data_IF_771096139191
#
_entry.id   IF_771096139191
#
_cell.length_a   1.000
_cell.length_b   1.000
_cell.length_c   1.000
_cell.angle_alpha   90.00
_cell.angle_beta   90.00
_cell.angle_gamma   90.00
#
_symmetry.space_group_name_H-M   'P 1'
#
loop_
_entity.id
_entity.type
_entity.pdbx_description
1 polymer ?
#
# COMPACT_ATOMS: atom_id res chain seq x y z
N UNK A 1 -16.67 -7.04 15.09
CA UNK A 1 -16.50 -5.27 15.85
C UNK A 1 -15.01 -5.50 16.74
N UNK A 2 -14.21 -4.47 15.94
CA UNK A 2 -13.38 -3.88 16.50
C UNK A 2 -12.85 -2.92 15.31
N UNK A 3 -12.73 -1.77 15.03
CA UNK A 3 -12.71 -0.99 16.31
C UNK A 3 -12.45 0.04 15.70
N UNK A 4 -12.06 0.81 14.97
CA UNK A 4 -11.37 1.75 14.27
C UNK A 4 -10.67 3.02 15.50
N UNK A 5 -9.50 3.23 15.38
CA UNK A 5 -8.55 3.94 16.17
C UNK A 5 -9.02 5.72 15.94
N UNK A 6 -9.67 6.05 16.74
CA UNK A 6 -10.12 7.42 16.03
C UNK A 6 -9.22 8.22 17.31
N UNK A 7 -8.30 8.71 16.88
CA UNK A 7 -7.57 9.61 17.25
C UNK A 7 -8.35 10.87 17.97
N UNK A 8 -8.10 11.28 19.02
CA UNK A 8 -9.16 12.85 19.48
C UNK A 8 -8.33 14.01 18.72
N UNK A 9 -8.75 14.92 18.24
CA UNK A 9 -8.36 16.19 17.67
C UNK A 9 -9.10 17.24 19.15
N UNK A 10 -7.98 17.76 19.53
CA UNK A 10 -7.68 18.66 20.59
C UNK A 10 -7.60 20.09 19.99
N UNK A 11 -8.80 20.68 20.63
CA UNK A 11 -9.26 22.20 19.97
C UNK A 11 -8.51 22.94 21.23
N UNK A 12 -7.79 23.60 20.43
CA UNK A 12 -7.02 24.52 21.15
C UNK A 12 -6.61 26.04 20.93
N UNK A 13 -7.61 26.98 21.30
CA UNK A 13 -8.26 28.21 20.54
C UNK A 13 -6.79 29.54 20.09
N UNK A 14 -7.07 29.77 19.18
CA UNK A 14 -6.42 31.11 19.25
C UNK A 14 -7.17 32.46 19.40
N UNK A 15 -6.81 33.20 20.28
CA UNK A 15 -6.84 34.35 20.35
C UNK A 15 -6.66 35.39 19.66
N UNK A 16 -7.27 36.64 19.41
CA UNK A 16 -6.97 37.72 18.52
C UNK A 16 -5.97 38.44 19.51
N UNK A 17 -4.90 39.35 19.12
CA UNK A 17 -4.39 40.52 19.04
C UNK A 17 -3.96 41.30 17.56
N UNK A 18 -4.09 42.52 17.31
CA UNK A 18 -3.58 43.16 15.61
C UNK A 18 -2.70 44.10 16.70
N UNK A 19 -1.78 44.21 15.69
CA UNK A 19 -1.62 45.88 15.32
C UNK A 19 -0.55 45.99 14.24
N UNK A 20 -0.70 47.48 13.46
CA UNK A 20 -0.12 47.08 11.98
C UNK A 20 0.96 47.99 12.47
N UNK A 21 1.93 47.65 11.42
CA UNK A 21 3.29 48.59 10.62
C UNK A 21 3.53 48.25 9.32
N UNK A 22 3.56 49.43 8.81
CA UNK A 22 3.67 49.72 7.22
C UNK A 22 5.89 49.92 7.72
N UNK A 23 6.46 49.48 6.27
CA UNK A 23 7.33 49.58 5.53
C UNK A 23 8.18 48.67 5.01
N UNK A 24 8.40 49.60 3.91
CA UNK A 24 9.61 49.60 2.66
C UNK A 24 10.38 48.51 2.61
N UNK A 25 10.12 48.21 1.30
CA UNK A 25 11.54 48.04 0.46
C UNK A 25 12.78 47.33 0.94
N UNK A 26 13.32 46.01 0.21
CA UNK A 26 14.25 46.17 -0.76
C UNK A 26 14.76 44.73 -1.16
N UNK A 27 14.40 45.11 -2.84
CA UNK A 27 14.77 43.45 -4.07
C UNK A 27 16.22 42.89 -3.53
N UNK A 28 16.03 41.87 -3.45
CA UNK A 28 16.75 41.00 -2.78
C UNK A 28 17.12 39.80 -4.26
N UNK A 29 17.38 39.83 -5.53
CA UNK A 29 17.63 38.79 -6.07
C UNK A 29 18.14 37.85 -5.88
N UNK A 30 17.82 36.50 -5.34
CA UNK A 30 18.11 35.73 -5.03
C UNK A 30 17.76 34.43 -6.24
N UNK A 31 18.62 34.36 -7.22
CA UNK A 31 18.66 33.09 -8.32
C UNK A 31 17.63 31.43 -7.45
N UNK A 32 16.42 31.13 -8.38
CA UNK A 32 15.98 30.19 -7.35
C UNK A 32 17.50 29.34 -7.97
N UNK A 33 17.64 28.67 -6.88
CA UNK A 33 18.47 26.92 -6.77
C UNK A 33 16.82 26.28 -7.40
N UNK A 34 17.78 25.66 -7.93
CA UNK A 34 16.46 24.17 -8.35
C UNK A 34 17.07 23.25 -7.52
N UNK A 35 15.41 23.21 -6.46
CA UNK A 35 15.48 22.02 -6.05
C UNK A 35 15.36 20.28 -7.19
N UNK A 36 16.66 19.71 -6.91
CA UNK A 36 16.66 18.59 -7.30
C UNK A 36 15.96 17.68 -6.64
N UNK A 37 14.04 17.83 -6.74
CA UNK A 37 13.77 16.83 -6.17
C UNK A 37 14.35 15.33 -6.42
N UNK A 38 15.31 15.11 -5.49
CA UNK A 38 15.54 13.41 -5.70
C UNK A 38 14.43 12.58 -5.60
N UNK A 39 14.14 12.21 -6.68
CA UNK A 39 13.07 10.95 -7.03
C UNK A 39 13.58 9.85 -6.15
N UNK A 40 12.55 9.46 -5.09
CA UNK A 40 12.98 8.03 -4.47
C UNK A 40 13.42 7.00 -5.36
N UNK A 41 14.61 7.04 -5.91
CA UNK A 41 15.27 5.89 -6.53
C UNK A 41 14.50 4.83 -6.48
N UNK A 42 14.00 4.57 -7.65
CA UNK A 42 13.39 2.97 -8.14
C UNK A 42 14.56 1.92 -7.51
N UNK A 43 14.26 1.35 -6.37
CA UNK A 43 15.48 0.25 -6.19
C UNK A 43 15.09 -0.74 -6.74
N UNK A 44 16.79 -0.63 -7.71
CA UNK A 44 16.94 -1.88 -8.67
C UNK A 44 16.97 -3.41 -8.07
N UNK A 45 16.07 -3.95 -9.08
CA UNK A 45 16.45 -4.92 -8.58
C UNK A 45 15.10 -5.74 -7.34
N UNK A 46 14.05 -5.17 -7.36
CA UNK A 46 12.72 -5.67 -6.44
C UNK A 46 12.86 -7.32 -6.82
N UNK A 47 12.51 -8.15 -6.07
CA UNK A 47 11.82 -9.47 -6.05
C UNK A 47 11.05 -9.54 -4.95
N UNK A 48 10.50 -10.66 -5.06
CA UNK A 48 9.32 -11.29 -3.78
C UNK A 48 10.43 -11.66 -2.40
N UNK A 49 11.19 -12.44 -2.91
CA UNK A 49 11.84 -12.81 -1.30
C UNK A 49 12.16 -11.75 -0.72
N UNK A 50 12.96 -11.09 -1.36
CA UNK A 50 13.55 -9.71 -0.93
C UNK A 50 12.72 -8.39 -0.29
N UNK A 51 11.21 -8.15 -0.85
CA UNK A 51 9.86 -8.00 -0.24
C UNK A 51 9.35 -8.54 0.83
N UNK A 52 9.31 -9.76 1.28
CA UNK A 52 8.85 -10.47 2.46
C UNK A 52 10.25 -10.13 3.60
N UNK A 53 11.51 -10.40 2.90
CA UNK A 53 12.45 -10.05 4.19
C UNK A 53 11.98 -8.55 4.73
N UNK A 54 11.97 -7.75 3.87
CA UNK A 54 11.78 -6.58 3.94
C UNK A 54 10.48 -5.91 5.36
N UNK A 55 9.51 -6.86 5.02
CA UNK A 55 8.44 -6.96 5.48
C UNK A 55 9.26 -7.67 7.39
N UNK A 56 9.66 -8.39 7.03
CA UNK A 56 9.98 -9.56 8.45
C UNK A 56 10.96 -8.60 8.85
N UNK A 57 11.51 -7.93 8.29
CA UNK A 57 12.64 -6.97 9.34
C UNK A 57 11.57 -5.74 10.03
N UNK A 58 11.20 -5.34 9.25
CA UNK A 58 9.88 -4.49 9.47
C UNK A 58 8.70 -4.79 10.53
N UNK A 59 8.45 -5.86 10.78
CA UNK A 59 7.79 -6.32 12.08
C UNK A 59 8.89 -6.50 13.25
N UNK A 60 9.66 -7.00 13.06
CA UNK A 60 11.21 -7.45 14.15
C UNK A 60 11.06 -6.03 14.73
N UNK A 61 11.61 -5.21 14.21
CA UNK A 61 12.05 -3.42 14.36
C UNK A 61 11.24 -2.97 15.23
N UNK A 62 9.82 -3.63 15.57
CA UNK A 62 8.46 -3.69 16.18
C UNK A 62 7.29 -4.53 17.21
N UNK A 63 8.99 -5.44 17.23
CA UNK A 63 8.74 -6.50 17.80
C UNK A 63 6.70 -7.10 17.94
N UNK A 64 6.26 -7.44 16.41
CA UNK A 64 4.96 -7.44 16.32
C UNK A 64 5.15 -9.23 15.89
N UNK A 65 5.92 -10.07 16.19
CA UNK A 65 6.11 -11.06 15.66
C UNK A 65 4.90 -11.76 16.65
N UNK A 66 4.71 -11.71 17.69
CA UNK A 66 3.54 -12.28 18.79
C UNK A 66 2.22 -12.15 18.03
N UNK A 67 1.99 -11.15 17.48
CA UNK A 67 0.50 -10.26 16.65
C UNK A 67 0.45 -11.78 15.26
N UNK A 68 2.02 -12.11 14.78
CA UNK A 68 1.76 -12.55 13.29
C UNK A 68 1.23 -13.90 13.39
N UNK A 69 0.62 -14.26 14.27
CA UNK A 69 0.25 -15.36 14.13
C UNK A 69 -0.42 -15.86 12.60
N UNK A 70 -0.70 -17.33 12.09
CA UNK A 70 -1.33 -17.57 10.74
C UNK A 70 -2.68 -17.19 10.82
N UNK A 71 -3.42 -17.41 12.06
CA UNK A 71 -4.73 -16.91 12.08
C UNK A 71 -4.92 -15.37 12.06
N UNK A 72 -4.09 -14.90 12.46
CA UNK A 72 -4.59 -13.11 12.28
C UNK A 72 -3.80 -12.72 11.36
N UNK A 73 -2.75 -13.45 10.27
CA UNK A 73 -2.03 -12.44 9.27
C UNK A 73 -3.31 -12.73 8.14
N UNK A 74 -4.22 -14.12 8.35
CA UNK A 74 -5.34 -14.81 7.27
C UNK A 74 -6.27 -13.94 7.52
N UNK A 75 -7.09 -13.16 8.68
CA UNK A 75 -7.76 -12.47 9.01
C UNK A 75 -7.51 -11.18 8.16
N UNK A 76 -6.07 -10.36 8.53
CA UNK A 76 -5.79 -9.12 8.36
C UNK A 76 -5.59 -9.26 6.84
N UNK A 77 -5.47 -10.21 5.89
CA UNK A 77 -5.29 -10.54 4.48
C UNK A 77 -7.11 -10.46 3.69
N UNK A 78 -8.25 -10.63 4.80
CA UNK A 78 -9.35 -10.49 4.37
C UNK A 78 -9.71 -9.33 4.28
N UNK A 79 -9.14 -8.40 5.43
CA UNK A 79 -9.70 -7.32 5.45
C UNK A 79 -9.12 -6.57 4.56
N UNK A 80 -8.12 -6.32 4.09
CA UNK A 80 -7.14 -5.65 2.90
C UNK A 80 -8.34 -5.63 1.58
N UNK A 81 -8.55 -7.35 1.67
CA UNK A 81 -9.04 -7.85 0.02
C UNK A 81 -10.57 -7.21 0.31
N UNK A 82 -10.84 -7.03 1.23
CA UNK A 82 -12.53 -6.75 1.57
C UNK A 82 -12.19 -5.07 1.39
N UNK A 83 -11.60 -4.15 1.86
CA UNK A 83 -10.79 -3.25 1.64
C UNK A 83 -10.41 -2.46 0.00
N UNK A 84 -9.73 -3.08 -0.58
CA UNK A 84 -10.29 -3.58 -2.18
C UNK A 84 -11.43 -3.33 -2.52
N UNK A 85 -12.01 -4.51 -2.37
CA UNK A 85 -13.52 -4.72 -2.93
C UNK A 85 -14.16 -3.72 -2.57
N UNK A 86 -14.27 -2.65 -1.86
CA UNK A 86 -14.92 -1.20 -1.25
C UNK A 86 -15.00 -0.49 -2.33
N UNK A 87 -13.82 -0.15 -3.03
CA UNK A 87 -13.56 0.89 -4.05
C UNK A 87 -14.30 0.30 -5.40
N UNK A 88 -14.49 -1.04 -5.55
CA UNK A 88 -15.34 -1.40 -7.02
C UNK A 88 -17.02 -1.72 -6.75
N UNK A 89 -16.97 -1.67 -5.36
CA UNK A 89 -18.75 -2.50 -5.18
C UNK A 89 -19.72 -1.49 -5.86
N UNK A 90 -19.64 -0.71 -6.08
CA UNK A 90 -20.85 0.32 -6.41
C UNK A 90 -20.11 0.87 -8.12
N UNK A 91 -19.23 0.25 -8.78
CA UNK A 91 -19.16 1.13 -10.04
C UNK A 91 -19.96 0.06 -10.68
N UNK A 92 -20.21 0.30 -12.12
CA UNK A 92 -20.81 -0.19 -13.19
C UNK A 92 -19.47 -1.03 -13.61
N UNK A 93 -19.66 -1.85 -15.13
CA UNK A 93 -18.09 -2.42 -15.49
C UNK A 93 -17.60 -1.22 -15.80
N UNK A 94 -17.84 -0.15 -16.78
CA UNK A 94 -16.97 0.40 -17.62
C UNK A 94 -16.77 1.63 -16.58
N UNK A 95 -17.33 1.82 -15.52
CA UNK A 95 -16.69 2.44 -14.41
C UNK A 95 -14.98 2.08 -13.72
N UNK A 96 -15.34 0.46 -13.76
CA UNK A 96 -14.35 -0.26 -13.02
C UNK A 96 -12.95 -0.50 -13.49
N UNK A 97 -13.43 -0.32 -15.11
CA UNK A 97 -12.48 -0.74 -16.37
C UNK A 97 -11.65 0.68 -16.40
N UNK A 98 -11.93 1.47 -15.67
CA UNK A 98 -11.30 3.18 -15.47
C UNK A 98 -11.37 3.53 -14.73
N UNK A 99 -10.96 2.59 -12.95
CA UNK A 99 -10.92 2.97 -11.86
C UNK A 99 -9.74 3.75 -11.75
N UNK A 100 -8.78 3.37 -12.39
CA UNK A 100 -7.34 3.99 -12.82
C UNK A 100 -6.92 5.20 -13.22
N UNK A 101 -8.24 6.07 -13.87
CA UNK A 101 -8.34 7.53 -14.69
C UNK A 101 -8.58 8.19 -12.97
N UNK A 102 -8.98 8.39 -12.48
CA UNK A 102 -8.95 9.27 -10.91
C UNK A 102 -8.11 8.84 -10.29
N UNK A 103 -6.89 10.03 -10.25
CA UNK A 103 -6.00 9.89 -9.51
C UNK A 103 -6.10 9.18 -7.63
N UNK A 104 -7.81 9.83 -7.18
CA UNK A 104 -8.41 9.72 -6.24
C UNK A 104 -8.17 8.11 -5.84
N UNK A 105 -9.31 7.50 -6.49
CA UNK A 105 -9.41 5.66 -6.69
C UNK A 105 -7.67 5.59 -6.80
N UNK A 106 -7.21 5.44 -7.93
CA UNK A 106 -6.12 5.36 -8.79
C UNK A 106 -5.09 5.04 -7.28
N UNK A 107 -4.64 5.94 -6.67
CA UNK A 107 -3.78 5.43 -5.10
C UNK A 107 -4.29 4.67 -4.30
N UNK A 108 -5.70 4.42 -3.80
CA UNK A 108 -6.68 3.65 -3.42
C UNK A 108 -6.33 2.33 -3.11
N UNK A 109 -6.57 2.37 -4.60
CA UNK A 109 -6.28 0.25 -5.62
C UNK A 109 -4.85 -0.01 -5.32
N UNK A 110 -4.15 1.09 -5.36
CA UNK A 110 -2.13 0.60 -5.26
C UNK A 110 -2.09 0.32 -4.21
N UNK A 111 -2.46 1.10 -3.46
CA UNK A 111 -2.17 0.77 -1.49
C UNK A 111 -3.13 -0.43 -1.10
N UNK A 112 -4.32 -0.80 -1.42
CA UNK A 112 -4.80 -1.77 -1.13
C UNK A 112 -4.65 -3.56 -1.43
N UNK A 113 -4.26 -3.41 -3.03
CA UNK A 113 -3.04 -4.24 -3.39
C UNK A 113 -1.72 -4.53 -3.06
N UNK A 114 -1.33 -3.28 -2.77
CA UNK A 114 -0.27 -3.16 -1.83
C UNK A 114 -0.54 -4.12 -0.50
N UNK A 115 -1.33 -3.97 0.15
CA UNK A 115 -1.29 -4.64 1.47
C UNK A 115 -2.22 -5.88 1.73
N UNK A 116 -2.77 -5.84 0.37
CA UNK A 116 -2.91 -7.83 0.08
C UNK A 116 -1.57 -8.17 0.11
N UNK A 117 -1.05 -7.99 -0.97
CA UNK A 117 0.26 -8.63 -1.16
C UNK A 117 1.27 -8.52 0.21
N UNK A 118 1.33 -7.56 1.00
CA UNK A 118 2.25 -7.59 2.31
C UNK A 118 2.10 -8.64 3.63
N UNK A 119 0.69 -8.73 3.32
CA UNK A 119 -0.26 -9.79 4.75
C UNK A 119 0.05 -11.16 3.61
N UNK A 120 -0.26 -11.50 2.47
CA UNK A 120 -0.02 -12.57 1.76
C UNK A 120 1.76 -13.18 2.18
N UNK A 121 2.71 -12.37 1.93
CA UNK A 121 3.69 -12.33 1.70
C UNK A 121 4.16 -13.06 3.46
N UNK A 122 3.91 -11.63 4.52
CA UNK A 122 3.96 -12.01 5.96
C UNK A 122 3.25 -13.28 6.10
N UNK A 123 2.04 -14.08 5.69
CA UNK A 123 1.52 -15.41 6.13
C UNK A 123 2.87 -16.54 5.61
N UNK A 124 3.14 -15.69 4.45
CA UNK A 124 4.12 -17.15 3.99
C UNK A 124 5.43 -17.04 4.48
N UNK A 125 5.79 -15.72 4.68
CA UNK A 125 7.10 -15.97 6.26
C UNK A 125 6.41 -17.13 7.44
N UNK A 126 5.56 -17.12 7.65
CA UNK A 126 5.54 -17.93 9.12
C UNK A 126 4.78 -18.93 8.83
N UNK A 127 4.68 -19.23 7.69
CA UNK A 127 4.27 -20.69 7.00
C UNK A 127 5.40 -21.75 6.79
N UNK A 128 6.41 -20.69 6.07
CA UNK A 128 7.51 -21.42 5.72
C UNK A 128 7.10 -21.72 4.20
N UNK A 129 6.54 -21.04 3.38
CA UNK A 129 5.70 -20.93 1.74
C UNK A 129 6.77 -19.88 1.36
N UNK A 130 7.05 -20.88 -0.05
CA UNK A 130 7.88 -19.45 -1.55
C UNK A 130 6.84 -19.38 -2.06
N UNK A 131 6.24 -18.33 -1.96
CA UNK A 131 5.28 -17.85 -2.91
C UNK A 131 5.52 -17.76 -4.13
N UNK A 132 6.46 -17.51 -4.74
CA UNK A 132 6.75 -17.88 -6.12
C UNK A 132 6.99 -18.99 -6.17
N UNK A 133 7.12 -20.04 -6.13
CA UNK A 133 6.98 -21.55 -6.26
C UNK A 133 6.51 -21.83 -6.02
N UNK A 134 5.57 -21.48 -5.18
CA UNK A 134 3.94 -22.24 -4.68
C UNK A 134 2.78 -21.78 -6.49
N UNK A 135 3.12 -20.67 -6.81
CA UNK A 135 2.59 -19.93 -7.66
C UNK A 135 3.02 -20.25 -9.25
N UNK A 136 4.22 -20.86 -9.40
CA UNK A 136 5.22 -20.97 -10.71
C UNK A 136 4.07 -22.84 -10.45
N UNK A 137 4.49 -23.68 -9.72
CA UNK A 137 3.34 -25.09 -9.51
C UNK A 137 2.21 -25.27 -9.93
N UNK A 138 1.48 -23.87 -9.25
CA UNK A 138 0.00 -23.70 -9.56
C UNK A 138 -0.35 -23.14 -10.99
N UNK A 139 0.61 -22.51 -11.73
CA UNK A 139 -0.16 -22.10 -13.47
C UNK A 139 0.55 -23.63 -13.86
N UNK A 140 1.70 -23.93 -13.64
CA UNK A 140 1.48 -25.78 -13.94
C UNK A 140 -0.01 -26.54 -14.02
N UNK A 141 -0.48 -26.74 -13.11
CA UNK A 141 -1.68 -27.56 -12.59
C UNK A 141 -2.67 -26.80 -13.69
N UNK A 142 -2.87 -25.57 -13.76
CA UNK A 142 -3.97 -24.96 -14.04
C UNK A 142 -3.41 -24.84 -15.57
N UNK A 143 -2.77 -25.10 -16.45
CA UNK A 143 -2.51 -24.87 -17.85
C UNK A 143 -3.14 -26.60 -18.05
N UNK A 144 -2.70 -27.47 -17.05
CA UNK A 144 -3.21 -29.06 -17.55
C UNK A 144 -4.28 -29.19 -17.43
N UNK A 145 -4.78 -28.30 -16.46
CA UNK A 145 -6.61 -28.29 -16.22
C UNK A 145 -7.36 -27.58 -16.66
N UNK A 146 -6.89 -26.74 -17.66
CA UNK A 146 -7.68 -25.66 -18.47
C UNK A 146 -6.86 -25.53 -20.05
N UNK A 147 -6.64 -26.16 -20.54
CA UNK A 147 -5.70 -26.51 -21.75
C UNK A 147 -6.46 -25.23 -23.11
N UNK A 148 -5.25 -24.92 -23.62
CA UNK A 148 -5.85 -24.12 -24.78
C UNK A 148 -6.99 -24.78 -25.79
N UNK A 149 -8.20 -24.78 -26.34
CA UNK A 149 -8.70 -25.44 -27.61
C UNK A 149 -8.16 -25.79 -28.80
N UNK A 150 -7.60 -26.73 -28.75
CA UNK A 150 -7.09 -27.28 -30.12
C UNK A 150 -5.82 -27.50 -29.97
N UNK A 151 -5.05 -27.39 -28.47
CA UNK A 151 -3.69 -28.02 -28.67
C UNK A 151 -3.79 -29.51 -27.96
N UNK A 152 -3.74 -30.04 -29.61
CA UNK A 152 -3.21 -31.49 -29.58
C UNK A 152 -2.06 -31.87 -29.89
#
# INVERSE_FOLDING_TARGET
MAGGLRVPRGESGCGERGVGGRGGGRTGGGRPVPVTEEEPGRREGLDVAGLQRRLADFAAARDWQPYHTPKNLVAALSVEASELVEIFQWLTPDQSARVMDDPGTAHRVTDEVADVLAYLLQLCEVLGIDALSALDAKIDRNEKRFPVPGAE
#
